data_IF_420877927598
#
_entry.id   IF_420877927598
#
_cell.length_a   1.000
_cell.length_b   1.000
_cell.length_c   1.000
_cell.angle_alpha   90.00
_cell.angle_beta   90.00
_cell.angle_gamma   90.00
#
_symmetry.space_group_name_H-M   'P 1'
#
loop_
_entity.id
_entity.type
_entity.pdbx_description
1 polymer ?
#
# COMPACT_ATOMS: atom_id res chain seq x y z
N UNK A 1 0.01 15.78 8.70
CA UNK A 1 0.92 15.90 8.09
C UNK A 1 1.73 16.13 9.40
N UNK A 2 2.60 15.28 9.28
CA UNK A 2 3.82 15.07 10.35
C UNK A 2 4.58 16.47 10.68
N UNK A 3 4.86 17.56 11.61
CA UNK A 3 6.38 18.30 11.77
C UNK A 3 7.33 17.46 11.81
N UNK A 4 7.59 16.13 11.16
CA UNK A 4 8.74 15.67 11.33
C UNK A 4 9.81 16.54 9.91
N UNK A 5 11.64 17.13 10.74
CA UNK A 5 12.59 17.83 10.34
C UNK A 5 12.84 16.37 8.45
N UNK A 6 13.39 17.18 7.74
CA UNK A 6 14.02 16.03 6.65
C UNK A 6 15.09 15.19 7.50
N UNK A 7 15.79 15.23 8.62
CA UNK A 7 16.61 14.90 9.05
C UNK A 7 15.78 13.40 10.03
N UNK A 8 14.79 13.92 10.46
CA UNK A 8 14.06 12.92 11.21
C UNK A 8 13.18 11.96 10.05
N UNK A 9 12.85 12.82 9.04
CA UNK A 9 12.29 11.59 7.71
C UNK A 9 12.80 10.37 7.58
N UNK A 10 14.25 11.51 7.12
CA UNK A 10 15.36 10.54 6.82
C UNK A 10 15.61 8.85 7.55
N UNK A 11 15.74 9.76 8.77
CA UNK A 11 15.99 8.52 9.91
C UNK A 11 14.87 7.30 9.80
N UNK A 12 12.96 8.03 9.69
CA UNK A 12 12.61 7.06 9.74
C UNK A 12 12.48 6.15 8.38
N UNK A 13 13.08 6.48 7.15
CA UNK A 13 13.35 5.79 6.34
C UNK A 13 14.54 4.79 6.52
N UNK A 14 15.68 5.34 7.19
CA UNK A 14 16.65 4.38 7.69
C UNK A 14 16.41 3.08 7.73
N UNK A 15 15.07 2.97 9.09
CA UNK A 15 14.39 1.83 9.91
C UNK A 15 13.96 0.93 8.79
N UNK A 16 13.49 1.17 7.54
CA UNK A 16 13.34 -0.06 6.47
C UNK A 16 13.97 0.14 5.16
N UNK A 17 14.99 1.00 5.07
CA UNK A 17 15.72 0.96 3.82
C UNK A 17 17.07 1.42 3.95
N UNK A 18 17.74 0.35 3.77
CA UNK A 18 19.43 0.57 3.87
C UNK A 18 19.91 1.33 2.59
N UNK A 19 20.82 2.23 2.90
CA UNK A 19 21.87 3.01 1.53
C UNK A 19 20.48 4.09 1.06
N UNK A 20 20.92 4.19 0.13
CA UNK A 20 20.15 4.97 -0.81
C UNK A 20 20.32 6.79 -0.67
N UNK A 21 20.97 6.99 0.18
CA UNK A 21 20.84 8.78 0.68
C UNK A 21 20.02 9.54 0.42
N UNK A 22 21.08 9.75 -0.81
CA UNK A 22 20.14 10.81 -2.30
C UNK A 22 18.39 10.50 -1.95
N UNK A 23 18.49 9.48 -2.66
CA UNK A 23 16.86 9.08 -3.12
C UNK A 23 16.18 9.70 -1.63
N UNK A 24 16.52 9.30 -0.28
CA UNK A 24 15.90 9.57 0.77
C UNK A 24 15.83 11.09 1.23
N UNK A 25 16.94 11.80 1.14
CA UNK A 25 17.04 13.33 1.38
C UNK A 25 16.23 14.19 0.03
N UNK A 26 16.20 13.69 -1.29
CA UNK A 26 15.27 13.64 -1.70
C UNK A 26 13.84 14.05 -1.71
N UNK A 27 13.27 12.70 -0.91
CA UNK A 27 11.98 12.68 -0.93
C UNK A 27 11.75 13.22 0.39
N UNK A 28 12.69 13.56 1.57
CA UNK A 28 12.35 14.04 2.66
C UNK A 28 12.45 15.65 2.37
N UNK A 29 13.18 16.11 1.27
CA UNK A 29 12.65 17.45 1.29
C UNK A 29 11.69 17.87 0.63
N UNK A 30 11.28 17.17 0.04
CA UNK A 30 9.58 16.89 -1.36
C UNK A 30 8.63 17.03 -0.16
N UNK A 31 8.46 15.65 0.70
CA UNK A 31 7.71 16.42 2.21
C UNK A 31 7.58 17.69 2.50
N UNK A 32 9.03 17.74 3.51
CA UNK A 32 8.86 19.43 4.16
C UNK A 32 8.34 20.17 3.36
N UNK A 33 8.99 20.16 2.19
CA UNK A 33 8.20 21.47 1.38
C UNK A 33 6.61 21.60 1.38
N UNK A 34 5.98 20.63 1.24
CA UNK A 34 4.42 20.52 1.57
C UNK A 34 4.09 21.39 3.18
N UNK A 35 4.79 20.33 3.92
CA UNK A 35 4.74 21.26 4.90
C UNK A 35 5.04 23.01 5.26
N UNK A 36 6.24 23.40 4.56
CA UNK A 36 6.44 24.64 4.50
C UNK A 36 5.48 25.69 3.44
N UNK A 37 5.23 25.05 2.09
CA UNK A 37 3.97 25.37 1.49
C UNK A 37 2.28 25.67 2.41
N UNK A 38 2.35 25.15 3.13
CA UNK A 38 0.93 25.35 4.47
C UNK A 38 1.19 26.51 5.31
N UNK A 39 2.69 27.02 5.67
CA UNK A 39 2.42 28.08 6.22
C UNK A 39 2.87 29.07 5.55
N UNK A 40 2.25 28.93 4.36
CA UNK A 40 2.76 30.40 3.11
C UNK A 40 1.06 31.05 3.43
N UNK A 41 0.98 32.52 2.58
CA UNK A 41 -0.06 33.07 2.33
C UNK A 41 -1.00 32.70 1.08
N UNK A 42 -2.12 32.50 1.19
CA UNK A 42 -2.77 31.85 0.15
C UNK A 42 -2.15 32.46 -0.97
N UNK A 43 -2.27 33.46 -1.24
CA UNK A 43 -1.40 34.34 -2.86
C UNK A 43 -0.27 33.15 -3.09
N UNK A 44 1.07 33.19 -2.23
CA UNK A 44 2.07 32.10 -2.71
C UNK A 44 1.85 30.46 -2.44
N UNK A 45 0.55 29.97 -1.79
CA UNK A 45 0.43 28.57 -1.59
C UNK A 45 0.18 28.05 -2.53
N UNK A 46 -0.34 28.84 -3.51
CA UNK A 46 -0.94 28.29 -5.15
C UNK A 46 0.02 28.42 -5.97
N UNK A 47 1.09 29.59 -5.69
CA UNK A 47 2.21 29.46 -6.99
C UNK A 47 3.38 28.56 -6.61
N UNK A 48 3.00 27.84 -5.16
CA UNK A 48 4.29 27.07 -4.95
C UNK A 48 3.70 25.43 -5.18
N UNK A 49 4.28 24.91 -6.49
CA UNK A 49 4.36 23.25 -7.07
C UNK A 49 5.08 22.39 -6.18
N UNK A 50 5.05 21.21 -6.27
CA UNK A 50 5.78 20.14 -5.60
C UNK A 50 6.92 20.26 -6.57
N UNK A 51 7.93 19.92 -6.32
CA UNK A 51 9.28 19.63 -7.24
C UNK A 51 8.91 17.49 -7.53
N UNK A 52 8.60 17.30 -8.25
CA UNK A 52 8.23 16.12 -9.19
C UNK A 52 9.64 15.31 -9.10
N UNK A 53 10.13 14.32 -8.77
CA UNK A 53 11.08 13.41 -8.74
C UNK A 53 11.50 12.29 -9.72
N UNK A 54 12.39 11.81 -10.14
CA UNK A 54 12.55 10.66 -11.09
C UNK A 54 13.52 9.82 -10.15
N UNK A 55 13.39 8.78 -9.72
CA UNK A 55 14.27 7.42 -9.47
C UNK A 55 14.81 6.91 -10.60
N UNK A 56 16.33 6.47 -10.51
CA UNK A 56 16.72 6.41 -11.65
C UNK A 56 17.78 4.40 -10.69
N UNK A 57 17.57 3.63 -11.55
CA UNK A 57 18.40 2.66 -10.91
C UNK A 57 17.56 1.54 -11.21
N UNK A 58 19.04 0.22 -10.72
CA UNK A 58 18.24 -1.23 -10.89
C UNK A 58 16.77 -1.76 -10.20
N UNK A 59 16.37 -2.87 -10.29
CA UNK A 59 15.36 -3.68 -9.98
C UNK A 59 15.66 -3.80 -8.77
N UNK A 60 14.59 -3.61 -7.31
CA UNK A 60 15.07 -4.16 -6.41
C UNK A 60 15.74 -3.24 -5.22
N UNK A 61 15.91 -2.11 -5.62
CA UNK A 61 17.19 -1.44 -5.17
C UNK A 61 16.12 -0.05 -3.56
N UNK A 62 14.84 -0.36 -3.86
CA UNK A 62 13.99 0.16 -2.60
C UNK A 62 13.13 0.93 -3.00
N UNK A 63 13.34 1.87 -4.51
CA UNK A 63 12.34 2.52 -5.36
C UNK A 63 10.91 2.66 -4.63
N UNK A 64 10.41 2.08 -4.91
CA UNK A 64 8.79 1.85 -4.26
C UNK A 64 8.62 1.67 -3.08
N UNK A 65 9.30 1.37 -2.43
CA UNK A 65 9.62 1.65 -0.64
C UNK A 65 9.66 2.71 -0.36
N UNK A 66 10.80 3.45 -0.64
CA UNK A 66 10.99 4.83 -0.26
C UNK A 66 9.80 5.64 -0.48
N UNK A 67 8.74 5.42 -1.89
CA UNK A 67 7.68 6.31 -1.84
C UNK A 67 6.76 5.33 -1.25
N UNK A 68 6.35 4.20 -1.06
CA UNK A 68 5.32 4.23 0.18
C UNK A 68 5.42 4.63 1.65
N UNK A 69 6.97 4.29 2.09
CA UNK A 69 6.97 4.31 3.88
C UNK A 69 7.02 6.19 3.63
N UNK A 70 7.30 6.89 2.83
CA UNK A 70 6.92 8.20 2.71
C UNK A 70 5.71 8.70 2.92
N UNK A 71 4.73 7.97 1.69
CA UNK A 71 3.33 8.20 1.52
C UNK A 71 2.14 7.80 3.36
N UNK A 72 3.35 6.54 3.96
CA UNK A 72 2.57 6.31 5.22
C UNK A 72 3.03 7.56 6.43
N UNK A 73 4.31 7.29 6.49
CA UNK A 73 4.98 8.72 7.14
C UNK A 73 4.04 10.21 7.41
N UNK A 74 3.16 10.67 5.63
CA UNK A 74 2.87 11.77 5.21
C UNK A 74 1.71 11.58 5.71
N UNK A 75 0.63 9.97 5.76
CA UNK A 75 -0.52 9.90 5.88
C UNK A 75 -1.34 10.48 4.66
N UNK A 76 -0.45 10.60 3.93
CA UNK A 76 -0.72 11.05 2.65
C UNK A 76 -1.78 9.85 1.87
N UNK A 77 -2.58 10.21 0.81
CA UNK A 77 -2.83 9.52 -0.27
C UNK A 77 -1.76 8.81 -1.20
N UNK A 78 -1.96 7.79 -1.42
CA UNK A 78 -0.70 6.79 -2.48
C UNK A 78 -1.21 5.90 -3.34
N UNK A 79 -0.68 6.11 -4.30
CA UNK A 79 -1.06 5.14 -5.55
C UNK A 79 0.17 4.59 -5.86
N UNK A 80 0.17 3.37 -6.32
CA UNK A 80 1.51 3.00 -7.18
C UNK A 80 1.09 2.33 -8.28
N UNK A 81 1.32 3.10 -9.58
CA UNK A 81 0.63 2.40 -10.94
C UNK A 81 1.87 2.39 -12.22
N UNK A 82 1.73 1.02 -13.29
CA UNK A 82 3.19 0.96 -13.91
C UNK A 82 2.72 1.56 -15.04
N UNK A 83 3.63 2.48 -15.99
CA UNK A 83 3.48 3.03 -16.52
C UNK A 83 2.89 2.09 -18.06
N UNK A 84 3.47 1.22 -17.98
CA UNK A 84 3.07 -0.14 -19.30
C UNK A 84 1.71 0.10 -19.44
N UNK A 85 0.96 -0.21 -18.08
CA UNK A 85 -0.74 -0.60 -18.12
C UNK A 85 -1.55 0.89 -18.61
N UNK A 86 -1.12 1.82 -19.37
CA UNK A 86 -1.76 2.89 -19.93
C UNK A 86 -1.51 2.89 -21.49
N UNK A 87 -2.42 3.07 -21.98
CA UNK A 87 -2.37 3.39 -23.66
C UNK A 87 -2.90 4.40 -24.19
N UNK A 88 -2.51 5.15 -25.07
CA UNK A 88 -2.47 6.33 -25.68
C UNK A 88 -3.94 6.31 -25.64
N UNK A 89 -4.65 7.62 -25.39
CA UNK A 89 -5.91 7.80 -25.97
C UNK A 89 -6.74 7.66 -27.13
N UNK A 90 -7.78 6.53 -27.29
CA UNK A 90 -8.42 5.97 -28.45
C UNK A 90 -7.52 5.18 -28.78
N UNK A 91 -7.26 4.05 -28.28
CA UNK A 91 -6.68 2.59 -28.33
C UNK A 91 -7.33 1.94 -27.06
N UNK A 92 -7.53 0.04 -26.86
CA UNK A 92 -7.94 -0.34 -26.34
C UNK A 92 -7.09 -0.70 -24.97
N UNK A 93 -6.94 0.68 -23.80
CA UNK A 93 -6.29 0.25 -22.97
C UNK A 93 -6.90 0.86 -21.31
N UNK A 94 -6.76 1.52 -20.71
CA UNK A 94 -6.77 2.43 -19.09
C UNK A 94 -6.24 3.88 -20.05
N UNK A 95 -7.13 4.65 -19.24
CA UNK A 95 -6.48 6.17 -19.21
C UNK A 95 -6.02 6.16 -18.17
N UNK A 96 -4.85 7.49 -18.21
CA UNK A 96 -4.30 7.90 -17.49
C UNK A 96 -4.82 8.68 -16.14
N UNK A 97 -6.25 9.57 -16.67
CA UNK A 97 -6.79 9.60 -15.52
C UNK A 97 -7.43 8.75 -14.73
N UNK A 98 -7.25 7.80 -14.81
CA UNK A 98 -7.88 6.36 -13.84
C UNK A 98 -6.96 6.51 -12.97
N UNK A 99 -5.81 7.24 -12.89
CA UNK A 99 -4.45 7.06 -11.96
C UNK A 99 -5.14 8.14 -10.42
N UNK A 100 -5.60 9.01 -11.36
CA UNK A 100 -6.16 10.36 -10.07
C UNK A 100 -7.66 9.73 -9.25
N UNK A 101 -8.55 8.89 -10.23
CA UNK A 101 -9.60 8.29 -10.00
C UNK A 101 -9.69 7.38 -8.91
N UNK A 102 -8.45 6.28 -9.10
CA UNK A 102 -8.31 5.23 -8.25
C UNK A 102 -7.44 6.01 -6.59
N UNK A 103 -6.86 7.15 -7.11
CA UNK A 103 -5.81 7.49 -5.64
C UNK A 103 -7.74 8.63 -5.34
N UNK A 104 -8.59 8.74 -5.66
CA UNK A 104 -9.71 9.49 -4.70
C UNK A 104 -10.31 8.42 -4.13
N UNK A 105 -10.50 6.96 -4.88
CA UNK A 105 -11.13 5.58 -4.17
C UNK A 105 -9.84 5.77 -2.99
N UNK A 106 -8.84 5.37 -3.10
CA UNK A 106 -8.17 5.01 -2.17
C UNK A 106 -7.46 6.36 -1.10
N UNK A 107 -8.06 7.56 -1.00
CA UNK A 107 -7.99 8.24 -0.23
C UNK A 107 -9.42 7.86 0.83
N UNK A 108 -10.84 8.24 0.69
CA UNK A 108 -11.54 8.06 0.47
C UNK A 108 -11.53 6.75 1.23
N UNK A 109 -11.13 5.46 1.41
CA UNK A 109 -11.06 4.76 2.02
C UNK A 109 -10.22 4.63 3.51
N UNK A 110 -8.80 5.69 3.04
CA UNK A 110 -8.17 5.67 4.02
C UNK A 110 -8.98 6.97 4.85
N UNK A 111 -9.32 8.09 4.45
CA UNK A 111 -9.94 9.12 5.40
C UNK A 111 -10.74 8.58 6.33
N UNK A 112 -11.74 7.55 5.69
CA UNK A 112 -12.87 6.93 6.77
C UNK A 112 -12.49 6.14 7.63
N UNK A 113 -11.05 5.39 7.34
CA UNK A 113 -10.23 4.67 8.41
C UNK A 113 -10.26 5.76 9.31
N UNK A 114 -8.88 6.87 9.09
CA UNK A 114 -8.92 7.53 9.89
C UNK A 114 -10.32 8.59 11.09
N UNK A 115 -11.10 9.12 10.56
CA UNK A 115 -12.32 9.18 11.36
C UNK A 115 -12.93 8.25 11.65
N UNK A 116 -12.85 7.08 11.47
CA UNK A 116 -13.76 5.80 12.35
C UNK A 116 -12.88 5.84 13.65
N UNK A 117 -11.09 5.72 13.72
CA UNK A 117 -10.40 5.43 14.73
C UNK A 117 -11.14 7.41 15.60
N UNK A 118 -10.96 8.34 15.49
CA UNK A 118 -11.27 9.51 16.07
C UNK A 118 -12.63 9.19 16.91
N UNK A 119 -13.84 8.58 16.08
CA UNK A 119 -14.66 8.57 16.60
C UNK A 119 -14.54 6.55 17.36
N UNK A 120 -13.57 6.14 17.40
CA UNK A 120 -13.88 4.72 18.26
C UNK A 120 -13.96 4.54 19.49
N UNK A 121 -14.25 5.69 20.66
CA UNK A 121 -14.46 5.60 21.70
C UNK A 121 -15.97 5.68 21.89
N UNK A 122 -16.59 6.65 21.13
CA UNK A 122 -17.81 7.05 21.23
C UNK A 122 -18.95 5.45 20.41
N UNK A 123 -18.16 4.62 19.23
CA UNK A 123 -19.11 3.87 18.76
C UNK A 123 -18.63 2.95 19.56
N UNK A 124 -17.71 2.52 19.99
CA UNK A 124 -17.59 1.84 21.32
C UNK A 124 -18.47 1.40 22.11
N UNK A 125 -19.11 2.69 22.65
CA UNK A 125 -19.72 2.84 23.92
C UNK A 125 -21.17 2.25 23.36
N UNK A 126 -21.01 2.54 22.08
CA UNK A 126 -22.93 2.39 21.44
C UNK A 126 -22.74 0.74 21.13
N UNK A 127 -21.61 0.64 20.18
CA UNK A 127 -21.69 -1.10 20.45
C UNK A 127 -22.11 -1.64 21.68
N UNK A 128 -21.24 -1.12 23.23
CA UNK A 128 -21.25 -1.94 24.48
C UNK A 128 -23.21 -1.87 24.54
N UNK A 129 -23.67 -0.84 24.30
CA UNK A 129 -25.17 -0.37 24.48
C UNK A 129 -26.25 -1.95 23.37
N UNK A 130 -25.73 -1.77 22.45
CA UNK A 130 -26.06 -2.83 21.80
C UNK A 130 -26.18 -4.47 22.15
N UNK A 131 -24.61 -4.65 22.52
CA UNK A 131 -24.66 -5.96 22.83
C UNK A 131 -25.16 -6.12 24.74
N UNK A 132 -25.59 -5.16 25.26
CA UNK A 132 -26.36 -5.48 26.65
C UNK A 132 -27.78 -5.22 25.78
N UNK A 133 -28.20 -4.56 24.89
CA UNK A 133 -29.75 -4.82 24.22
C UNK A 133 -29.80 -6.00 23.90
N UNK A 134 -28.97 -7.20 23.30
CA UNK A 134 -28.80 -8.48 22.61
C UNK A 134 -29.16 -9.53 23.71
N UNK A 135 -28.42 -9.41 24.76
CA UNK A 135 -28.52 -10.14 25.83
C UNK A 135 -29.38 -10.05 27.06
N UNK A 136 -29.89 -8.55 27.36
CA UNK A 136 -30.78 -8.62 28.06
C UNK A 136 -32.04 -8.37 28.07
N UNK A 137 -32.04 -7.45 26.61
CA UNK A 137 -33.15 -7.59 26.19
C UNK A 137 -33.53 -5.72 26.49
N UNK A 138 -33.66 -5.11 25.01
CA UNK A 138 -34.25 -3.35 24.97
C UNK A 138 -35.31 -3.07 25.99
N UNK A 139 -35.71 -3.35 26.95
CA UNK A 139 -36.61 -3.04 27.96
C UNK A 139 -35.95 -3.21 29.39
N UNK A 140 -34.49 -3.77 29.64
CA UNK A 140 -33.90 -4.42 30.77
C UNK A 140 -34.09 -2.76 31.46
N UNK A 141 -34.12 -3.25 33.04
CA UNK A 141 -33.96 -2.14 34.09
C UNK A 141 -32.30 -1.83 34.02
N UNK A 142 -32.06 -0.79 34.52
CA UNK A 142 -30.84 0.06 34.97
C UNK A 142 -29.92 -0.59 35.64
N UNK A 143 -30.60 -1.42 36.94
CA UNK A 143 -29.26 -2.65 37.80
C UNK A 143 -29.29 -3.36 37.04
N UNK A 144 -29.96 -4.61 35.53
CA UNK A 144 -29.81 -5.51 34.84
C UNK A 144 -29.02 -4.96 34.07
N UNK A 145 -28.87 -3.81 33.28
CA UNK A 145 -28.13 -3.51 32.58
C UNK A 145 -26.86 -3.37 32.81
N UNK A 146 -26.52 -2.80 34.35
CA UNK A 146 -25.21 -1.95 35.42
C UNK A 146 -24.54 -3.81 35.14
N UNK A 147 -25.41 -4.70 35.66
CA UNK A 147 -24.46 -6.06 36.16
C UNK A 147 -23.94 -6.69 34.90
N UNK A 148 -24.89 -6.90 33.33
CA UNK A 148 -24.71 -7.37 32.37
C UNK A 148 -22.74 -6.88 31.55
N UNK A 149 -23.39 -4.43 31.97
CA UNK A 149 -21.77 -4.29 31.72
C UNK A 149 -20.40 -4.86 32.45
N UNK A 150 -20.49 -4.93 33.71
CA UNK A 150 -19.60 -5.36 34.35
C UNK A 150 -19.15 -6.56 34.16
N UNK A 151 -20.06 -7.54 33.74
CA UNK A 151 -19.58 -9.31 33.06
C UNK A 151 -19.10 -9.08 31.88
N UNK A 152 -19.22 -7.76 31.08
CA UNK A 152 -18.80 -7.50 29.70
C UNK A 152 -17.39 -7.71 30.33
N UNK A 153 -17.25 -6.38 31.26
CA UNK A 153 -15.45 -5.91 31.45
C UNK A 153 -14.77 -6.77 32.05
N UNK A 154 -15.38 -8.04 32.96
CA UNK A 154 -14.42 -9.05 33.14
C UNK A 154 -14.39 -9.99 32.10
N UNK A 155 -15.09 -10.23 30.97
CA UNK A 155 -14.70 -10.96 30.21
C UNK A 155 -15.69 -12.31 30.67
N UNK A 156 -16.41 -12.54 31.37
CA UNK A 156 -17.01 -13.56 31.55
C UNK A 156 -18.28 -13.85 30.71
N UNK A 157 -18.59 -13.06 29.63
CA UNK A 157 -20.06 -13.66 28.37
C UNK A 157 -18.92 -13.62 27.06
N UNK A 158 -17.51 -13.58 27.03
CA UNK A 158 -16.93 -13.11 25.54
C UNK A 158 -17.39 -14.40 24.68
N UNK A 159 -17.46 -15.73 25.24
CA UNK A 159 -17.93 -16.78 24.40
C UNK A 159 -19.50 -17.24 24.33
N UNK A 160 -20.44 -15.83 24.91
CA UNK A 160 -22.09 -16.41 25.18
C UNK A 160 -22.13 -15.43 23.66
N UNK A 161 -23.02 -16.52 22.62
CA UNK A 161 -23.58 -16.42 21.89
C UNK A 161 -25.14 -15.24 21.76
N UNK A 162 -24.73 -14.37 20.70
CA UNK A 162 -25.44 -13.75 20.79
C UNK A 162 -26.55 -13.23 19.36
N UNK A 163 -27.31 -12.77 19.36
CA UNK A 163 -28.29 -12.53 17.61
C UNK A 163 -28.14 -10.85 17.52
N UNK A 164 -27.78 -10.59 17.00
CA UNK A 164 -27.49 -8.98 16.67
C UNK A 164 -28.01 -8.38 15.23
N UNK A 165 -28.55 -7.71 14.76
CA UNK A 165 -29.11 -7.08 13.58
C UNK A 165 -27.32 -6.03 12.89
N UNK A 166 -27.61 -6.36 12.05
CA UNK A 166 -26.04 -5.89 11.35
C UNK A 166 -26.23 -5.15 9.95
N UNK A 167 -26.00 -4.30 9.19
CA UNK A 167 -26.31 -3.80 8.17
C UNK A 167 -25.88 -4.90 7.26
N UNK A 168 -27.24 -4.96 5.82
CA UNK A 168 -26.75 -5.80 4.88
C UNK A 168 -25.37 -5.45 4.11
N UNK A 169 -24.37 -5.61 4.01
CA UNK A 169 -23.56 -5.13 2.69
C UNK A 169 -23.67 -6.02 1.50
N UNK A 170 -24.64 -6.95 1.53
CA UNK A 170 -24.73 -7.82 0.21
C UNK A 170 -25.47 -6.58 -0.69
N UNK A 171 -25.16 -6.23 -1.68
CA UNK A 171 -24.80 -5.30 -2.97
C UNK A 171 -26.19 -5.88 -3.79
N UNK A 172 -27.52 -5.03 -3.83
CA UNK A 172 -28.85 -6.09 -4.52
C UNK A 172 -28.55 -5.23 -6.12
N UNK A 173 -27.47 -4.86 -6.37
CA UNK A 173 -27.26 -4.73 -8.05
C UNK A 173 -26.51 -6.00 -8.42
N UNK A 174 -25.56 -6.68 -8.12
CA UNK A 174 -25.06 -8.03 -8.63
C UNK A 174 -25.65 -8.88 -9.18
N UNK A 175 -27.08 -9.12 -8.56
CA UNK A 175 -28.00 -10.09 -9.20
C UNK A 175 -28.54 -9.61 -10.73
N UNK A 176 -28.53 -8.77 -11.19
CA UNK A 176 -28.85 -8.17 -12.62
C UNK A 176 -28.07 -7.95 -13.77
N UNK A 177 -26.79 -8.04 -13.29
CA UNK A 177 -25.43 -8.30 -14.37
C UNK A 177 -26.19 -9.75 -15.29
N UNK A 178 -26.82 -9.07 -16.63
CA UNK A 178 -28.09 -10.22 -17.50
C UNK A 178 -26.34 -9.15 -18.81
N UNK A 179 -25.99 -10.85 -19.55
CA UNK A 179 -24.81 -10.24 -20.53
C UNK A 179 -25.90 -10.06 -21.78
N UNK A 180 -25.77 -8.54 -22.31
CA UNK A 180 -26.21 -8.53 -23.69
C UNK A 180 -26.74 -7.60 -24.21
N UNK A 181 -26.86 -6.19 -23.15
CA UNK A 181 -27.44 -5.20 -24.12
C UNK A 181 -26.50 -3.84 -23.44
N UNK A 182 -25.80 -3.05 -24.46
CA UNK A 182 -25.31 -1.98 -23.58
C UNK A 182 -26.53 -0.90 -24.06
N UNK A 183 -27.18 -0.07 -23.42
CA UNK A 183 -27.82 1.15 -23.30
C UNK A 183 -28.95 1.47 -22.48
N UNK A 184 -28.28 0.87 -21.44
CA UNK A 184 -29.87 1.43 -20.50
C UNK A 184 -29.25 1.93 -19.41
N UNK A 185 -28.21 2.46 -19.16
CA UNK A 185 -27.06 2.77 -17.61
C UNK A 185 -27.62 4.33 -17.42
N UNK A 186 -28.53 5.25 -18.01
CA UNK A 186 -28.43 6.13 -17.36
C UNK A 186 -30.05 6.91 -16.81
N UNK A 187 -31.16 5.56 -16.48
CA UNK A 187 -32.64 5.76 -15.93
C UNK A 187 -31.92 5.14 -14.72
N UNK A 188 -31.50 4.70 -14.35
CA UNK A 188 -31.50 3.28 -13.16
C UNK A 188 -31.06 3.76 -11.53
N UNK A 189 -29.99 4.71 -11.88
CA UNK A 189 -29.05 5.25 -10.68
C UNK A 189 -29.57 5.95 -9.84
N UNK A 190 -30.69 6.39 -10.46
CA UNK A 190 -31.65 6.98 -9.05
C UNK A 190 -32.29 6.58 -8.29
N UNK A 191 -33.26 5.74 -8.95
CA UNK A 191 -34.48 4.88 -8.13
C UNK A 191 -33.51 4.13 -7.59
N UNK A 192 -32.53 3.16 -7.12
CA UNK A 192 -32.05 2.23 -6.51
C UNK A 192 -31.68 3.41 -4.79
N UNK A 193 -30.60 4.62 -5.23
CA UNK A 193 -30.77 5.47 -4.19
C UNK A 193 -32.10 5.71 -3.36
N UNK A 194 -32.53 6.55 -4.02
CA UNK A 194 -34.26 6.59 -3.44
C UNK A 194 -34.54 5.38 -2.98
N UNK A 195 -35.23 4.06 -3.53
CA UNK A 195 -35.65 3.18 -2.85
C UNK A 195 -34.88 2.86 -1.34
N UNK A 196 -33.60 2.73 -1.69
CA UNK A 196 -32.74 2.18 -0.77
C UNK A 196 -32.28 3.51 1.00
N UNK A 197 -32.86 4.47 0.69
CA UNK A 197 -32.88 5.71 1.44
C UNK A 197 -34.78 5.65 1.92
N UNK A 198 -35.75 5.06 1.00
CA UNK A 198 -36.95 5.27 1.62
C UNK A 198 -37.98 4.08 2.25
N UNK A 199 -36.34 2.86 2.60
CA UNK A 199 -36.98 1.31 3.28
C UNK A 199 -36.25 1.45 4.07
N UNK A 200 -35.69 2.21 4.69
CA UNK A 200 -34.36 1.59 5.84
C UNK A 200 -33.29 0.58 5.55
N UNK A 201 -32.21 0.59 6.07
CA UNK A 201 -31.43 -0.06 5.12
C UNK A 201 -31.54 -1.46 5.63
N UNK A 202 -31.10 -2.42 4.99
CA UNK A 202 -31.67 -4.07 5.24
C UNK A 202 -31.09 -4.63 6.48
N UNK A 203 -31.15 -5.11 7.34
CA UNK A 203 -30.87 -5.67 8.52
C UNK A 203 -30.38 -7.12 8.52
N UNK A 204 -29.29 -7.82 8.93
CA UNK A 204 -29.76 -9.15 8.49
C UNK A 204 -29.22 -9.87 9.86
N UNK A 205 -29.88 -10.72 10.77
CA UNK A 205 -29.48 -11.48 11.69
C UNK A 205 -28.49 -12.22 11.82
N UNK A 206 -27.58 -11.89 12.49
CA UNK A 206 -26.26 -12.92 12.99
C UNK A 206 -25.69 -13.44 14.58
N UNK A 207 -26.00 -14.39 14.25
CA UNK A 207 -25.69 -15.18 15.41
C UNK A 207 -23.44 -15.75 15.64
N UNK A 208 -23.35 -15.15 16.78
CA UNK A 208 -21.77 -14.36 16.51
C UNK A 208 -21.76 -14.63 18.54
N UNK A 209 -20.48 -14.55 19.07
CA UNK A 209 -20.11 -14.69 20.17
C UNK A 209 -19.95 -13.09 20.40
N UNK A 210 -20.22 -12.49 21.70
CA UNK A 210 -20.04 -11.57 22.34
C UNK A 210 -18.57 -10.75 21.76
N UNK A 211 -17.42 -11.42 21.88
CA UNK A 211 -16.47 -11.11 21.71
C UNK A 211 -15.97 -10.58 20.17
N UNK A 212 -16.70 -11.73 19.40
CA UNK A 212 -17.08 -11.20 17.52
C UNK A 212 -17.70 -9.96 17.43
N UNK A 213 -18.96 -10.05 17.80
CA UNK A 213 -19.56 -9.33 18.34
C UNK A 213 -19.46 -7.53 18.15
N UNK A 214 -18.65 -7.40 18.74
CA UNK A 214 -17.72 -5.78 19.13
C UNK A 214 -16.98 -5.20 17.86
N UNK A 215 -16.20 -6.00 17.38
CA UNK A 215 -15.68 -5.99 16.01
C UNK A 215 -17.01 -5.07 14.68
N UNK A 216 -17.84 -5.84 15.15
CA UNK A 216 -18.68 -6.14 13.93
C UNK A 216 -19.81 -4.82 14.42
N UNK A 217 -20.15 -4.52 15.11
CA UNK A 217 -20.91 -3.73 15.71
C UNK A 217 -19.67 -2.15 16.04
N UNK A 218 -18.56 -2.21 16.53
CA UNK A 218 -17.86 -0.57 16.64
C UNK A 218 -18.36 -0.20 15.10
N UNK A 219 -18.12 -0.74 14.01
CA UNK A 219 -17.46 -0.71 12.73
C UNK A 219 -18.44 0.44 12.05
N UNK A 220 -19.79 -0.60 12.38
CA UNK A 220 -21.12 -0.17 12.18
C UNK A 220 -22.04 1.20 12.87
N UNK A 221 -21.56 1.25 13.99
CA UNK A 221 -21.63 2.59 14.73
C UNK A 221 -20.46 3.72 14.59
N UNK A 222 -18.94 3.03 14.19
CA UNK A 222 -18.36 4.06 13.67
C UNK A 222 -18.69 5.03 12.22
N UNK A 223 -19.23 4.21 11.64
CA UNK A 223 -19.51 4.32 10.72
C UNK A 223 -21.27 5.33 10.63
N UNK A 224 -22.52 4.83 11.16
CA UNK A 224 -23.53 5.70 11.47
C UNK A 224 -22.75 7.10 12.34
N UNK A 225 -21.88 7.18 12.93
CA UNK A 225 -21.21 8.75 13.33
C UNK A 225 -20.34 9.50 12.50
N UNK A 226 -20.20 8.61 11.06
CA UNK A 226 -19.43 9.37 10.12
C UNK A 226 -20.31 10.19 9.11
N UNK A 227 -20.43 11.80 8.40
CA UNK A 227 -20.96 12.10 7.52
C UNK A 227 -20.30 11.87 6.51
N UNK A 228 -20.54 11.00 5.42
CA UNK A 228 -20.37 10.72 4.29
C UNK A 228 -19.74 11.45 3.01
N UNK A 229 -20.55 13.11 3.32
CA UNK A 229 -20.29 14.47 2.62
C UNK A 229 -18.73 14.60 2.79
N UNK A 230 -18.67 14.38 4.35
CA UNK A 230 -17.40 15.29 5.26
C UNK A 230 -16.44 14.28 4.96
N UNK A 231 -16.76 13.32 3.99
CA UNK A 231 -15.21 12.20 4.07
C UNK A 231 -14.98 12.49 3.05
N UNK A 232 -15.75 12.39 2.35
CA UNK A 232 -15.67 12.76 1.11
C UNK A 232 -15.19 13.98 0.53
N UNK A 233 -15.44 14.93 0.78
CA UNK A 233 -15.10 16.46 1.00
C UNK A 233 -13.31 16.75 1.19
N UNK A 234 -13.05 15.72 2.53
CA UNK A 234 -11.68 15.83 3.18
C UNK A 234 -11.00 14.77 2.49
N UNK A 235 -11.51 13.94 1.81
CA UNK A 235 -10.76 12.96 1.36
C UNK A 235 -10.14 13.74 -0.42
N UNK A 236 -11.09 14.35 -0.78
CA UNK A 236 -10.65 15.00 -2.00
C UNK A 236 -9.80 16.32 -1.63
N UNK A 237 -9.88 17.38 -1.10
CA UNK A 237 -8.82 17.83 -0.19
C UNK A 237 -7.38 17.23 0.28
N UNK A 238 -7.56 15.93 0.59
CA UNK A 238 -6.33 15.29 0.94
C UNK A 238 -5.64 14.91 -0.95
N UNK A 239 -6.19 14.80 -1.43
CA UNK A 239 -5.19 14.37 -2.96
C UNK A 239 -5.33 15.63 -3.64
N UNK A 240 -5.98 16.78 -3.70
CA UNK A 240 -5.56 17.69 -4.28
C UNK A 240 -3.90 18.47 -3.97
N UNK A 241 -3.96 18.66 -1.99
CA UNK A 241 -3.13 19.12 -1.60
C UNK A 241 -1.47 18.09 -1.13
N UNK A 242 -2.32 16.77 -0.76
CA UNK A 242 -1.11 15.66 -0.26
C UNK A 242 -0.78 14.45 -1.20
N UNK A 243 -2.02 14.50 -2.10
CA UNK A 243 -1.30 13.10 -3.23
C UNK A 243 -0.51 12.79 -3.56
N UNK A 244 0.16 11.42 -3.55
CA UNK A 244 1.31 11.48 -3.88
C UNK A 244 1.22 10.10 -5.07
N UNK A 245 1.61 9.86 -6.72
CA UNK A 245 1.82 8.90 -7.32
C UNK A 245 3.04 9.04 -7.98
N UNK A 246 3.40 7.35 -7.29
CA UNK A 246 4.14 6.75 -7.94
C UNK A 246 4.41 6.13 -9.54
N UNK A 247 4.96 6.74 -10.58
CA UNK A 247 4.77 6.03 -11.82
C UNK A 247 6.23 5.01 -11.26
N UNK A 248 5.76 4.03 -11.39
CA UNK A 248 6.89 3.03 -11.87
C UNK A 248 6.50 2.63 -13.71
N UNK A 249 7.98 2.20 -14.19
CA UNK A 249 8.61 1.52 -15.26
C UNK A 249 8.69 3.00 -16.19
N UNK A 250 8.92 3.90 -15.68
CA UNK A 250 8.38 4.99 -17.02
C UNK A 250 9.81 4.91 -18.16
N UNK A 251 10.38 4.10 -17.49
CA UNK A 251 11.42 3.81 -19.09
C UNK A 251 11.37 2.97 -19.86
N UNK A 252 10.09 2.39 -19.84
CA UNK A 252 9.27 1.27 -20.85
C UNK A 252 8.60 2.03 -21.80
N UNK A 253 8.10 2.99 -21.38
CA UNK A 253 7.22 3.79 -22.08
C UNK A 253 8.31 5.34 -23.03
N UNK A 254 9.59 5.13 -22.58
CA UNK A 254 10.59 5.92 -23.85
C UNK A 254 10.66 5.19 -25.31
N UNK A 255 10.52 6.56 -25.84
CA UNK A 255 10.45 5.48 -28.05
C UNK A 255 12.25 5.30 -27.63
N UNK A 256 12.15 4.05 -28.58
CA UNK A 256 13.65 3.41 -29.07
C UNK A 256 13.53 3.80 -30.43
N UNK A 257 14.95 4.34 -30.72
CA UNK A 257 15.62 5.18 -31.70
C UNK A 257 15.25 3.93 -32.90
N UNK A 258 15.09 2.80 -32.81
CA UNK A 258 15.05 1.61 -33.67
C UNK A 258 14.14 1.17 -34.33
N UNK A 259 13.15 1.09 -33.66
CA UNK A 259 11.80 0.40 -33.87
C UNK A 259 11.04 1.05 -34.56
N UNK A 260 10.75 0.52 -35.38
CA UNK A 260 9.00 1.01 -36.59
C UNK A 260 8.29 0.64 -36.16
N UNK A 261 7.00 1.40 -35.59
CA UNK A 261 5.63 0.97 -35.61
C UNK A 261 5.26 0.82 -34.38
N UNK A 262 6.08 0.48 -33.27
CA UNK A 262 5.61 0.45 -31.75
C UNK A 262 5.94 1.43 -30.59
N UNK A 263 6.15 2.69 -31.05
CA UNK A 263 6.85 3.62 -30.38
C UNK A 263 5.84 4.85 -30.80
N UNK A 264 4.83 5.21 -31.23
CA UNK A 264 3.66 5.76 -31.04
C UNK A 264 2.80 6.20 -29.70
N UNK A 265 2.39 4.49 -29.82
CA UNK A 265 1.52 4.52 -28.69
C UNK A 265 2.13 4.51 -27.07
N UNK A 266 4.06 4.70 -27.12
CA UNK A 266 4.54 4.82 -25.95
C UNK A 266 4.88 6.14 -25.83
N UNK A 267 5.40 6.85 -26.80
CA UNK A 267 5.12 7.92 -27.00
C UNK A 267 3.61 8.85 -26.40
N UNK A 268 2.71 7.98 -26.61
CA UNK A 268 1.13 9.10 -26.19
C UNK A 268 0.76 9.06 -24.98
N UNK A 269 1.52 8.11 -24.17
CA UNK A 269 1.32 7.60 -22.51
C UNK A 269 1.87 8.64 -22.14
N UNK A 270 3.32 9.06 -22.79
CA UNK A 270 3.68 10.00 -22.35
C UNK A 270 3.35 11.44 -22.28
N UNK A 271 3.05 11.97 -23.53
CA UNK A 271 1.90 13.30 -23.78
C UNK A 271 0.75 12.94 -23.02
N UNK A 272 -0.19 11.95 -22.81
CA UNK A 272 -1.51 11.99 -21.91
C UNK A 272 -0.71 12.24 -20.50
N UNK A 273 0.19 11.53 -19.73
CA UNK A 273 0.58 11.79 -18.54
C UNK A 273 1.28 13.71 -18.32
N UNK A 274 1.56 13.98 -19.68
CA UNK A 274 1.73 15.78 -18.76
C UNK A 274 0.93 16.15 -18.92
N UNK A 275 -0.42 16.75 -18.91
CA UNK A 275 -1.29 17.49 -18.17
C UNK A 275 -1.42 16.74 -16.80
N UNK A 276 -1.60 15.66 -16.30
CA UNK A 276 -1.51 15.40 -14.78
C UNK A 276 -0.57 16.03 -14.10
N UNK A 277 0.95 15.76 -14.41
CA UNK A 277 2.12 15.82 -14.20
C UNK A 277 2.25 17.67 -14.34
N UNK A 278 1.26 18.69 -15.24
CA UNK A 278 1.59 20.00 -15.30
C UNK A 278 0.81 20.83 -14.46
N UNK A 279 -0.65 19.69 -14.02
CA UNK A 279 -1.97 20.49 -13.21
C UNK A 279 -2.81 20.08 -14.08
N UNK A 280 -4.07 19.52 -14.00
CA UNK A 280 -5.56 19.46 -15.07
C UNK A 280 -6.19 19.10 -13.66
N UNK A 281 -7.35 19.40 -13.93
CA UNK A 281 -8.78 19.03 -13.14
C UNK A 281 -9.41 17.73 -14.01
N UNK A 282 -9.42 16.32 -13.05
CA UNK A 282 -10.13 15.48 -13.77
C UNK A 282 -11.39 15.07 -12.83
N UNK A 283 -11.98 14.69 -13.87
CA UNK A 283 -13.85 14.43 -13.64
C UNK A 283 -13.68 13.20 -12.96
N UNK A 284 -14.36 13.18 -11.29
CA UNK A 284 -14.42 11.65 -10.88
C UNK A 284 -15.85 11.36 -10.36
N UNK A 285 -16.59 10.62 -9.88
CA UNK A 285 -17.47 10.17 -9.62
C UNK A 285 -18.03 10.89 -8.17
N UNK A 286 -17.00 11.47 -7.46
CA UNK A 286 -17.14 12.13 -6.14
C UNK A 286 -16.90 14.15 -6.58
N UNK A 287 -16.18 13.48 -7.72
CA UNK A 287 -16.29 15.39 -8.11
C UNK A 287 -15.15 15.57 -8.53
N UNK A 288 -14.84 16.97 -9.17
CA UNK A 288 -13.44 17.23 -9.86
C UNK A 288 -12.68 17.56 -9.09
N UNK A 289 -11.18 16.84 -9.22
CA UNK A 289 -10.09 17.15 -8.53
C UNK A 289 -8.61 17.50 -9.48
N UNK A 290 -8.15 18.56 -8.80
CA UNK A 290 -7.44 19.41 -9.48
C UNK A 290 -6.26 18.50 -8.81
N UNK A 291 -5.04 18.31 -10.21
CA UNK A 291 -3.85 17.88 -10.10
C UNK A 291 -2.40 18.32 -9.41
N UNK A 292 -2.50 20.10 -9.50
CA UNK A 292 -1.58 21.01 -9.65
C UNK A 292 -0.71 20.90 -7.71
N UNK A 293 -1.30 20.26 -7.37
CA UNK A 293 -0.38 19.62 -5.68
C UNK A 293 0.09 18.23 -5.93
N UNK A 294 -0.30 17.36 -6.42
CA UNK A 294 0.18 16.23 -6.52
C UNK A 294 1.36 16.56 -6.62
N UNK A 295 1.93 15.42 -5.72
CA UNK A 295 3.48 15.03 -5.83
C UNK A 295 3.89 13.34 -7.28
N UNK A 296 4.69 13.77 -7.97
CA UNK A 296 4.54 12.31 -8.77
C UNK A 296 5.68 12.09 -8.49
N UNK A 297 6.08 11.12 -8.27
CA UNK A 297 7.55 10.23 -8.11
C UNK A 297 7.61 9.08 -9.25
N UNK A 298 8.65 9.22 -10.42
CA UNK A 298 8.74 8.86 -11.39
C UNK A 298 10.04 7.69 -10.89
N UNK A 299 9.68 6.17 -11.61
CA UNK A 299 10.99 5.44 -11.57
C UNK A 299 11.31 4.46 -12.50
N UNK A 300 12.37 4.26 -13.03
CA UNK A 300 12.60 3.35 -14.14
C UNK A 300 13.84 3.11 -13.80
N UNK A 301 14.17 1.94 -14.72
CA UNK A 301 15.94 1.17 -14.62
C UNK A 301 16.51 1.71 -15.37
N UNK A 302 16.56 2.22 -16.57
CA UNK A 302 17.06 2.84 -17.64
C UNK A 302 18.70 1.99 -18.28
N UNK A 303 17.93 0.89 -18.23
CA UNK A 303 19.31 0.36 -18.70
C UNK A 303 19.50 0.09 -20.20
N UNK A 304 18.29 0.26 -20.97
CA UNK A 304 18.28 0.35 -22.69
C UNK A 304 17.86 1.70 -22.46
N UNK A 305 16.85 2.01 -22.16
CA UNK A 305 16.15 3.83 -22.67
C UNK A 305 17.03 4.58 -21.56
N UNK A 306 17.61 5.70 -21.91
CA UNK A 306 18.17 7.14 -20.95
C UNK A 306 16.91 7.65 -20.54
N UNK A 307 17.46 8.47 -19.34
CA UNK A 307 16.37 9.31 -18.92
C UNK A 307 16.12 10.69 -20.16
N UNK A 308 16.86 10.64 -20.86
CA UNK A 308 17.29 12.34 -22.19
C UNK A 308 16.23 11.47 -23.03
N UNK A 309 15.28 10.22 -23.46
CA UNK A 309 14.46 9.10 -24.20
C UNK A 309 13.22 10.24 -23.80
N UNK A 310 13.23 10.18 -22.86
CA UNK A 310 11.87 10.70 -21.73
C UNK A 310 11.52 12.22 -22.92
N UNK A 311 10.17 12.50 -23.17
CA UNK A 311 9.65 13.92 -24.26
C UNK A 311 10.39 14.69 -23.11
N UNK A 312 11.18 15.96 -23.41
CA UNK A 312 11.86 17.26 -23.23
C UNK A 312 11.08 17.83 -22.10
N UNK A 313 9.56 17.76 -22.12
CA UNK A 313 8.39 18.44 -21.30
C UNK A 313 8.43 17.48 -20.47
N UNK A 314 8.27 16.14 -20.32
CA UNK A 314 8.11 15.38 -19.40
C UNK A 314 9.39 15.42 -18.42
N UNK A 315 10.69 15.46 -19.02
CA UNK A 315 11.73 16.03 -18.44
C UNK A 315 11.60 16.64 -17.39
N UNK A 316 11.60 18.22 -18.08
CA UNK A 316 11.68 19.77 -17.44
C UNK A 316 10.41 18.99 -16.10
N UNK A 317 9.29 18.57 -16.19
CA UNK A 317 8.36 18.15 -15.26
C UNK A 317 8.66 17.43 -14.34
N UNK A 318 9.93 16.58 -14.03
CA UNK A 318 10.67 16.04 -13.57
C UNK A 318 12.03 16.73 -13.10
N UNK A 319 12.36 17.70 -12.31
CA UNK A 319 13.49 18.36 -11.98
C UNK A 319 14.27 17.96 -11.27
N UNK A 320 14.02 16.96 -10.12
CA UNK A 320 14.68 16.39 -9.10
C UNK A 320 15.33 15.37 -9.43
N UNK A 321 16.02 14.68 -9.86
CA UNK A 321 16.37 13.21 -10.44
C UNK A 321 17.65 12.46 -9.82
N UNK A 322 17.48 11.50 -9.04
CA UNK A 322 18.23 10.36 -8.06
C UNK A 322 18.46 9.16 -8.51
N UNK A 323 20.03 8.71 -8.28
CA UNK A 323 20.40 7.60 -8.90
C UNK A 323 20.66 6.85 -7.50
N UNK A 324 19.82 5.24 -7.28
CA UNK A 324 19.63 4.23 -6.99
C UNK A 324 20.98 3.32 -7.22
N UNK A 325 22.17 2.99 -6.25
CA UNK A 325 22.91 2.10 -6.78
C UNK A 325 22.31 0.93 -6.44
N UNK A 326 22.89 0.07 -7.01
CA UNK A 326 23.28 -1.37 -6.75
C UNK A 326 23.40 -1.75 -5.63
N UNK A 327 22.62 -2.91 -4.81
CA UNK A 327 22.85 -3.17 -3.24
C UNK A 327 23.99 -4.27 -3.58
N UNK A 328 24.94 -3.94 -2.62
CA UNK A 328 26.28 -4.75 -2.08
C UNK A 328 25.94 -5.74 -1.17
N UNK A 329 26.80 -6.50 -1.07
CA UNK A 329 26.90 -7.49 0.06
C UNK A 329 26.22 -7.16 1.58
N UNK A 330 27.14 -6.32 1.62
CA UNK A 330 27.34 -5.53 2.70
C UNK A 330 25.92 -4.91 3.16
N UNK A 331 25.66 -4.21 2.27
CA UNK A 331 23.76 -3.75 2.19
C UNK A 331 22.81 -4.67 2.36
N UNK A 332 22.73 -6.49 1.89
CA UNK A 332 22.44 -7.85 2.19
C UNK A 332 22.69 -8.29 3.44
N UNK A 333 23.30 -7.70 4.35
CA UNK A 333 23.74 -8.71 5.74
C UNK A 333 22.82 -7.30 6.27
N UNK A 334 22.94 -5.59 6.24
CA UNK A 334 22.43 -4.80 6.96
C UNK A 334 21.03 -5.39 6.77
N UNK A 335 20.26 -5.29 5.46
CA UNK A 335 18.97 -5.56 5.23
C UNK A 335 18.49 -6.63 5.98
N UNK A 336 18.99 -7.60 6.35
CA UNK A 336 18.95 -8.74 6.82
C UNK A 336 18.79 -8.32 8.53
N UNK A 337 19.57 -7.86 8.93
CA UNK A 337 19.47 -6.95 10.49
C UNK A 337 19.13 -5.95 11.22
N UNK A 338 19.46 -4.77 10.14
CA UNK A 338 19.15 -3.78 10.84
C UNK A 338 17.71 -3.18 10.59
N UNK A 339 17.16 -3.71 9.72
CA UNK A 339 15.56 -3.18 9.46
C UNK A 339 14.35 -3.53 10.43
N UNK A 340 13.49 -2.88 10.82
CA UNK A 340 12.19 -3.11 11.29
C UNK A 340 11.44 -4.54 10.75
N UNK A 341 11.90 -4.68 9.58
CA UNK A 341 11.01 -5.94 8.77
C UNK A 341 12.05 -6.43 8.21
N UNK A 342 12.92 -6.98 8.74
CA UNK A 342 13.86 -7.99 8.59
C UNK A 342 13.74 -9.62 7.69
N UNK A 343 13.88 -10.04 6.86
CA UNK A 343 13.31 -10.99 6.59
C UNK A 343 13.58 -12.20 7.52
N UNK A 344 14.90 -11.85 8.63
CA UNK A 344 15.68 -12.85 9.48
C UNK A 344 14.47 -12.64 10.66
N UNK A 345 13.99 -11.64 10.76
CA UNK A 345 12.47 -11.54 12.14
C UNK A 345 11.22 -12.19 11.35
N UNK A 346 11.10 -11.68 9.97
CA UNK A 346 9.67 -12.46 9.42
C UNK A 346 9.78 -14.30 9.67
N UNK A 347 10.58 -14.74 9.05
CA UNK A 347 10.99 -16.18 9.38
C UNK A 347 10.80 -16.85 10.74
N UNK A 348 11.31 -16.25 11.76
CA UNK A 348 11.39 -16.34 12.80
C UNK A 348 10.36 -16.43 13.69
N UNK A 349 9.13 -15.24 13.55
CA UNK A 349 8.03 -14.66 13.55
C UNK A 349 7.09 -16.23 12.97
N UNK A 350 7.45 -16.72 11.80
CA UNK A 350 6.45 -17.61 10.95
C UNK A 350 6.70 -19.04 11.78
N UNK A 351 7.99 -19.17 11.78
CA UNK A 351 8.09 -20.66 12.46
C UNK A 351 7.58 -20.83 13.98
N UNK A 352 7.15 -19.57 14.70
CA UNK A 352 7.44 -19.81 15.76
C UNK A 352 6.02 -20.10 16.33
N UNK A 353 4.89 -19.88 15.04
CA UNK A 353 3.46 -20.23 15.10
C UNK A 353 3.33 -21.65 14.75
N UNK A 354 4.31 -22.47 14.66
CA UNK A 354 4.68 -23.82 14.62
C UNK A 354 5.53 -24.21 16.02
N UNK A 355 5.66 -23.67 16.56
CA UNK A 355 6.27 -24.03 18.16
C UNK A 355 7.91 -24.49 17.75
N UNK A 356 8.08 -23.67 16.24
CA UNK A 356 10.03 -24.07 15.99
C UNK A 356 10.58 -22.93 16.57
N UNK A 357 11.66 -23.06 17.05
CA UNK A 357 12.17 -21.41 17.57
C UNK A 357 13.73 -21.94 16.82
N UNK A 358 13.46 -20.48 15.77
CA UNK A 358 14.58 -20.41 14.66
C UNK A 358 15.93 -19.23 15.11
N UNK A 359 16.62 -19.52 15.34
CA UNK A 359 18.36 -18.46 15.06
C UNK A 359 18.96 -18.83 14.50
N UNK A 360 19.34 -17.27 13.57
CA UNK A 360 20.02 -16.62 12.59
C UNK A 360 21.39 -16.44 13.31
N UNK A 361 22.49 -17.22 12.89
CA UNK A 361 23.91 -16.69 13.25
C UNK A 361 24.50 -16.07 12.26
N UNK A 362 25.26 -15.34 12.65
CA UNK A 362 26.19 -14.08 11.55
C UNK A 362 26.58 -14.72 10.86
N UNK A 363 27.15 -15.84 10.65
CA UNK A 363 27.62 -16.52 9.98
C UNK A 363 26.43 -17.06 8.75
N UNK A 364 25.92 -17.23 9.04
CA UNK A 364 24.63 -18.11 8.55
C UNK A 364 23.53 -16.76 7.81
N UNK A 365 23.85 -15.23 7.99
CA UNK A 365 23.15 -14.65 7.43
C UNK A 365 24.44 -13.81 6.72
N UNK A 366 25.79 -13.77 6.91
CA UNK A 366 26.75 -13.80 5.54
C UNK A 366 26.83 -14.33 4.32
N UNK A 367 26.69 -15.38 5.22
CA UNK A 367 26.14 -16.79 3.77
C UNK A 367 24.96 -16.29 2.83
N UNK A 368 23.55 -16.35 3.13
CA UNK A 368 22.71 -15.44 2.78
C UNK A 368 23.15 -14.60 2.00
N UNK A 369 23.80 -13.64 2.19
CA UNK A 369 23.49 -12.24 1.79
C UNK A 369 25.01 -12.54 0.60
N UNK A 370 26.09 -13.21 0.76
CA UNK A 370 26.72 -13.65 -0.47
C UNK A 370 26.38 -14.09 -1.31
N UNK A 371 25.32 -15.34 -1.07
CA UNK A 371 24.58 -15.75 -2.22
C UNK A 371 23.67 -14.83 -2.64
N UNK A 372 23.05 -14.27 -2.14
CA UNK A 372 21.76 -13.39 -3.00
C UNK A 372 23.17 -12.23 -3.77
N UNK A 373 23.85 -11.86 -3.42
CA UNK A 373 24.76 -10.94 -4.19
C UNK A 373 25.87 -11.34 -5.36
N UNK A 374 25.76 -12.76 -5.05
CA UNK A 374 26.60 -13.76 -6.29
C UNK A 374 26.02 -14.00 -7.30
N UNK A 375 24.51 -14.53 -6.94
CA UNK A 375 23.47 -14.63 -7.59
C UNK A 375 23.02 -13.84 -8.94
N UNK A 376 22.92 -12.50 -8.52
CA UNK A 376 22.30 -11.07 -9.09
C UNK A 376 23.88 -10.06 -9.76
N UNK A 377 24.58 -11.19 -9.54
CA UNK A 377 25.71 -10.52 -10.16
C UNK A 377 26.02 -11.74 -11.69
N UNK A 378 25.73 -12.61 -11.44
CA UNK A 378 25.83 -13.87 -12.47
C UNK A 378 24.50 -14.12 -13.35
N UNK A 379 23.36 -13.71 -12.94
CA UNK A 379 21.91 -13.63 -13.64
C UNK A 379 21.55 -12.57 -14.02
N UNK A 380 20.32 -11.92 -13.63
CA UNK A 380 19.55 -10.78 -13.57
C UNK A 380 19.63 -10.57 -12.16
N UNK A 381 20.27 -8.89 -11.86
CA UNK A 381 19.98 -8.06 -10.58
C UNK A 381 18.53 -8.00 -10.16
N UNK A 382 18.42 -8.19 -9.50
CA UNK A 382 16.40 -8.20 -8.76
C UNK A 382 17.26 -7.74 -7.72
N UNK A 383 18.05 -7.13 -7.05
CA UNK A 383 18.30 -6.21 -5.76
C UNK A 383 17.86 -6.67 -4.36
N UNK A 384 17.61 -6.68 -4.08
CA UNK A 384 16.75 -6.96 -2.46
C UNK A 384 15.87 -8.35 -2.44
N UNK A 385 15.05 -8.58 -3.71
CA UNK A 385 14.05 -9.43 -4.09
C UNK A 385 15.12 -10.85 -4.10
N UNK A 386 16.22 -10.85 -4.38
CA UNK A 386 16.83 -12.14 -4.32
C UNK A 386 17.22 -12.65 -2.91
N UNK A 387 17.06 -11.72 -1.85
CA UNK A 387 17.09 -12.25 -0.43
C UNK A 387 15.86 -13.09 -0.05
N UNK A 388 14.67 -12.63 -0.88
CA UNK A 388 13.54 -13.57 -0.70
C UNK A 388 13.41 -15.08 -1.08
N UNK A 389 13.98 -15.38 -2.56
CA UNK A 389 14.27 -16.40 -3.93
C UNK A 389 15.10 -17.16 -2.40
N UNK A 390 16.28 -16.85 -1.87
CA UNK A 390 17.59 -17.08 -0.95
C UNK A 390 16.80 -17.99 -0.30
N UNK A 391 16.30 -16.88 1.03
CA UNK A 391 15.60 -17.78 2.20
C UNK A 391 14.42 -18.05 2.08
N UNK A 392 13.65 -18.33 1.21
CA UNK A 392 12.54 -19.31 0.64
C UNK A 392 12.90 -20.58 0.45
N UNK A 393 14.04 -20.62 -0.65
CA UNK A 393 14.28 -21.93 -0.70
C UNK A 393 15.52 -22.74 0.73
N UNK A 394 15.52 -22.02 1.71
CA UNK A 394 16.52 -22.41 2.39
C UNK A 394 15.41 -22.90 3.94
N UNK A 395 14.42 -22.01 3.59
CA UNK A 395 13.45 -22.64 4.63
C UNK A 395 12.33 -23.79 3.93
N UNK A 396 12.40 -24.14 2.55
CA UNK A 396 11.25 -25.07 1.94
C UNK A 396 10.88 -26.36 2.61
N UNK A 397 12.06 -26.81 2.99
CA UNK A 397 11.92 -28.12 3.60
C UNK A 397 11.20 -28.10 4.96
N UNK A 398 11.54 -26.96 5.86
CA UNK A 398 11.93 -26.72 7.17
C UNK A 398 10.72 -26.25 7.35
N UNK A 399 9.64 -24.99 6.31
CA UNK A 399 8.38 -24.95 6.52
C UNK A 399 7.10 -25.87 6.00
N UNK A 400 8.00 -27.12 5.30
CA UNK A 400 6.70 -27.81 5.09
C UNK A 400 6.57 -28.92 6.01
N UNK A 401 7.90 -28.96 7.05
CA UNK A 401 7.86 -30.26 7.99
C UNK A 401 7.19 -29.63 9.41
N UNK A 402 7.47 -28.10 9.58
CA UNK A 402 7.19 -27.31 10.69
C UNK A 402 6.38 -27.91 11.37
N UNK A 403 5.05 -28.31 10.89
CA UNK A 403 3.91 -28.85 11.69
C UNK A 403 3.77 -29.78 12.25
N UNK A 404 4.79 -30.68 12.17
CA UNK A 404 5.03 -32.36 12.06
C UNK A 404 6.40 -32.21 13.44
N UNK A 405 7.18 -30.51 13.63
CA UNK A 405 8.22 -30.93 14.54
C UNK A 405 7.84 -29.41 15.51
N UNK A 406 7.02 -29.38 15.88
CA UNK A 406 6.88 -28.96 17.23
C UNK A 406 7.70 -28.62 18.04
N UNK A 407 8.55 -27.47 18.79
CA UNK A 407 9.04 -27.61 20.11
C UNK A 407 10.56 -27.84 19.89
N UNK A 408 11.52 -28.14 18.22
CA UNK A 408 12.21 -27.76 17.71
C UNK A 408 13.10 -26.42 18.09
N UNK A 409 14.22 -26.70 17.95
CA UNK A 409 15.10 -25.63 17.85
C UNK A 409 15.91 -25.79 16.68
N UNK A 410 15.94 -24.82 15.58
CA UNK A 410 16.97 -24.89 14.18
C UNK A 410 18.20 -23.29 14.61
N UNK A 411 19.15 -24.14 14.27
CA UNK A 411 20.32 -22.67 14.18
C UNK A 411 20.52 -22.84 12.46
N UNK A 412 20.45 -21.40 11.90
CA UNK A 412 20.66 -21.04 10.42
C UNK A 412 21.94 -20.65 10.64
N UNK A 413 23.12 -21.16 10.68
CA UNK A 413 24.59 -21.21 10.38
C UNK A 413 24.99 -21.65 8.29
N UNK A 414 25.94 -21.07 8.60
CA UNK A 414 27.06 -21.16 6.91
C UNK A 414 26.78 -22.30 6.76
N UNK A 415 27.00 -23.48 7.35
CA UNK A 415 26.71 -25.13 7.03
C UNK A 415 25.47 -25.45 6.85
N UNK A 416 24.15 -24.83 7.56
CA UNK A 416 22.59 -25.08 7.04
C UNK A 416 22.40 -24.65 5.69
N UNK A 417 22.99 -22.57 5.68
CA UNK A 417 22.85 -22.74 4.26
C UNK A 417 23.57 -23.21 3.07
N UNK A 418 24.45 -23.67 3.23
CA UNK A 418 25.32 -24.46 2.51
C UNK A 418 24.61 -25.62 2.13
N UNK A 419 24.26 -26.34 3.04
CA UNK A 419 23.54 -27.61 2.93
C UNK A 419 22.10 -27.82 2.36
N UNK A 420 21.31 -26.46 1.88
CA UNK A 420 20.26 -26.26 1.63
C UNK A 420 19.93 -25.37 0.55
N UNK A 421 21.26 -24.98 -0.24
CA UNK A 421 21.77 -24.05 -0.98
C UNK A 421 22.74 -24.42 -1.82
N UNK A 422 23.66 -25.83 -1.55
CA UNK A 422 24.82 -25.78 -1.95
C UNK A 422 24.89 -26.40 -3.57
N UNK A 423 23.65 -27.02 -4.03
CA UNK A 423 23.49 -27.90 -5.36
C UNK A 423 23.09 -26.69 -6.07
N UNK A 424 22.19 -25.28 -5.83
CA UNK A 424 22.13 -24.22 -6.74
C UNK A 424 23.24 -23.52 -7.06
N UNK A 425 24.50 -23.60 -6.13
CA UNK A 425 25.62 -22.65 -6.39
C UNK A 425 26.43 -23.74 -7.18
N UNK A 426 26.59 -25.11 -7.36
CA UNK A 426 27.20 -25.49 -8.45
C UNK A 426 26.86 -26.07 -9.83
N UNK A 427 25.46 -25.66 -10.18
CA UNK A 427 24.87 -25.55 -11.12
C UNK A 427 24.86 -24.59 -12.17
N UNK A 428 25.77 -24.43 -13.33
CA UNK A 428 25.76 -23.52 -13.92
C UNK A 428 24.14 -23.08 -14.53
N UNK A 429 23.11 -23.91 -14.67
CA UNK A 429 21.94 -23.26 -14.53
C UNK A 429 20.99 -23.01 -13.68
N UNK A 430 21.35 -21.85 -12.58
CA UNK A 430 20.82 -20.83 -11.71
C UNK A 430 19.25 -20.28 -12.41
N UNK A 431 19.80 -20.32 -13.82
CA UNK A 431 18.33 -19.07 -14.41
C UNK A 431 16.72 -20.40 -13.81
N UNK A 432 16.92 -21.74 -14.22
CA UNK A 432 16.21 -22.38 -14.06
C UNK A 432 15.35 -22.48 -12.66
N UNK A 433 16.06 -22.42 -11.56
CA UNK A 433 15.57 -22.55 -9.92
C UNK A 433 15.41 -21.32 -9.31
N UNK A 434 15.96 -20.07 -10.09
CA UNK A 434 16.03 -18.69 -9.42
C UNK A 434 14.36 -18.12 -9.86
N UNK A 435 13.34 -18.61 -10.57
CA UNK A 435 12.89 -17.25 -10.83
C UNK A 435 11.53 -17.36 -9.98
#
# INVERSE_FOLDING_TARGET
MTDLTPREIVSELDRFIIGQNDAKRAVAVALRNRWRRKQLSDDLRDEVYPKNILMIGPTGVGKTEISRRLAKLAKAPFIKVEATKFTEVGYVGRDVEQIVRDLVDAAIMQTRDFMREDVKVKAQKAAEERVIDAIAGTEARDGTRDMFRRKLLSGELDDTVIEIEVADASNPMSMFDVPGQPGSQMGMMNLGDLFGKAMGGRTTKKRVSVAESYDLLIGEEADKLLDDETVTRTALEAVEQNGIVFLDEIDKVCARADARGGDVSREGVQRDLLPLIEGTTVSTKHGPVKTDHILFIASGAFHIAKPSDLLPELQGRLPIRVELRALTEEDFVRILTETDNALTLQYTALMQTEEVTVTFTDDGIAALAKIAADVNSSVENIGARRLYTVIERVFEELSFTAPDQAGIEVTVNAEFVEQHLGELTKSTDLSRYVL
#
